data_IF_728203057871
#
_entry.id   IF_728203057871
#
_cell.length_a   1.000
_cell.length_b   1.000
_cell.length_c   1.000
_cell.angle_alpha   90.00
_cell.angle_beta   90.00
_cell.angle_gamma   90.00
#
_symmetry.space_group_name_H-M   'P 1'
#
loop_
_entity.id
_entity.type
_entity.pdbx_description
1 polymer ?
#
# COMPACT_ATOMS: atom_id res chain seq x y z
N UNK A 1 0.83 -32.00 -5.79
CA UNK A 1 0.51 -30.35 -5.39
C UNK A 1 -0.65 -30.95 -4.62
N UNK A 2 -1.04 -31.92 -3.52
CA UNK A 2 -1.72 -32.08 -2.47
C UNK A 2 -1.18 -32.20 -1.33
N UNK A 3 -0.85 -31.45 -0.69
CA UNK A 3 -0.89 -31.34 1.12
C UNK A 3 -1.76 -31.09 1.58
N UNK A 4 -2.65 -31.77 2.16
CA UNK A 4 -3.38 -31.84 3.19
C UNK A 4 -3.10 -31.03 4.25
N UNK A 5 -2.25 -31.02 4.62
CA UNK A 5 -1.30 -29.78 5.87
C UNK A 5 -1.26 -28.67 5.44
N UNK A 6 -1.53 -27.91 4.20
CA UNK A 6 -0.86 -26.96 3.93
C UNK A 6 -2.30 -25.13 4.49
N UNK A 7 -3.16 -25.86 4.82
CA UNK A 7 -4.33 -25.15 5.76
C UNK A 7 -4.15 -25.38 7.20
N UNK A 8 -3.03 -26.36 7.81
CA UNK A 8 -3.15 -26.50 9.09
C UNK A 8 -2.33 -25.41 9.62
N UNK A 9 -2.92 -24.17 10.69
CA UNK A 9 -2.32 -23.07 11.34
C UNK A 9 -1.50 -23.82 12.02
N UNK A 10 -1.59 -24.48 12.59
CA UNK A 10 -0.42 -25.05 13.95
C UNK A 10 0.71 -25.15 13.40
N UNK A 11 0.90 -25.70 11.99
CA UNK A 11 2.34 -25.91 11.38
C UNK A 11 2.64 -24.92 10.68
N UNK A 12 2.41 -23.49 10.63
CA UNK A 12 2.43 -22.59 10.01
C UNK A 12 3.88 -21.96 10.81
N UNK A 13 3.45 -21.49 12.19
CA UNK A 13 4.77 -20.80 13.07
C UNK A 13 6.11 -21.68 12.61
N UNK A 14 6.10 -22.95 12.98
CA UNK A 14 7.23 -23.81 12.71
C UNK A 14 7.67 -24.30 11.21
N UNK A 15 7.06 -24.10 10.49
CA UNK A 15 7.50 -24.44 9.00
C UNK A 15 7.94 -22.70 8.47
N UNK A 16 7.31 -21.66 8.79
CA UNK A 16 8.14 -20.57 8.91
C UNK A 16 9.70 -20.19 9.50
N UNK A 17 9.89 -20.75 10.62
CA UNK A 17 10.57 -20.56 11.29
C UNK A 17 12.08 -22.11 10.78
N UNK A 18 11.79 -22.67 9.83
CA UNK A 18 12.57 -23.59 9.55
C UNK A 18 12.98 -22.87 8.10
N UNK A 19 11.77 -22.36 7.13
CA UNK A 19 12.26 -21.79 6.18
C UNK A 19 12.60 -20.71 5.87
N UNK A 20 12.77 -19.49 7.33
CA UNK A 20 13.53 -18.69 7.06
C UNK A 20 14.56 -18.23 8.18
N UNK A 21 14.57 -19.60 9.23
CA UNK A 21 16.11 -19.54 9.89
C UNK A 21 15.71 -18.54 11.25
N UNK A 22 14.20 -17.93 11.24
CA UNK A 22 14.05 -17.04 12.14
C UNK A 22 14.23 -17.74 13.81
N UNK A 23 15.04 -16.60 14.83
CA UNK A 23 15.74 -17.17 16.09
C UNK A 23 13.99 -17.20 16.86
N UNK A 24 14.37 -17.52 17.88
CA UNK A 24 13.05 -17.63 19.01
C UNK A 24 12.12 -16.27 19.23
N UNK A 25 12.03 -16.03 18.23
CA UNK A 25 10.79 -14.54 18.40
C UNK A 25 9.47 -15.07 18.83
N UNK A 26 8.63 -14.07 19.06
CA UNK A 26 7.32 -14.42 19.11
C UNK A 26 6.84 -14.21 17.53
N UNK A 27 5.96 -15.36 16.97
CA UNK A 27 5.48 -14.89 15.50
C UNK A 27 3.87 -15.12 15.80
N UNK A 28 3.14 -13.45 15.37
CA UNK A 28 1.75 -13.15 15.14
C UNK A 28 1.83 -13.77 13.74
N UNK A 29 0.75 -14.69 13.53
CA UNK A 29 -0.12 -14.77 11.95
C UNK A 29 -1.07 -14.16 11.81
N UNK A 30 -0.98 -12.92 10.99
CA UNK A 30 -2.03 -12.26 10.60
C UNK A 30 -2.74 -12.81 9.41
N UNK A 31 -3.94 -13.14 9.38
CA UNK A 31 -4.36 -14.06 8.11
C UNK A 31 -4.86 -12.46 7.07
N UNK A 32 -4.47 -12.25 5.92
CA UNK A 32 -4.63 -11.28 5.47
C UNK A 32 -6.06 -11.87 4.20
N UNK A 33 -7.36 -11.38 4.45
CA UNK A 33 -7.84 -11.68 3.19
C UNK A 33 -7.28 -10.93 1.83
N UNK A 34 -7.45 -11.26 0.52
CA UNK A 34 -7.14 -10.63 -0.46
C UNK A 34 -5.49 -10.34 -0.49
N UNK A 35 -5.50 -9.49 -1.62
CA UNK A 35 -4.46 -9.53 -2.92
C UNK A 35 -2.98 -8.41 -2.48
N UNK A 36 -3.19 -7.99 -1.09
CA UNK A 36 -2.76 -6.30 -0.23
C UNK A 36 -1.56 -6.94 0.62
N UNK A 37 -1.81 -8.41 0.91
CA UNK A 37 -0.77 -8.89 2.11
C UNK A 37 0.84 -8.88 1.44
N UNK A 38 1.05 -9.40 0.20
CA UNK A 38 2.19 -9.50 -0.69
C UNK A 38 2.73 -8.09 0.17
N UNK A 39 1.96 -7.34 -0.77
CA UNK A 39 2.38 -5.69 -0.75
C UNK A 39 2.43 -4.90 0.35
N UNK A 40 2.01 -5.14 1.28
CA UNK A 40 1.97 -4.26 2.96
C UNK A 40 2.98 -5.22 3.29
N UNK A 41 3.56 -6.73 3.12
CA UNK A 41 4.50 -7.00 3.85
C UNK A 41 5.77 -6.48 3.37
N UNK A 42 6.22 -6.19 2.05
CA UNK A 42 7.05 -5.85 1.19
C UNK A 42 7.02 -4.40 1.86
N UNK A 43 6.07 -3.52 2.09
CA UNK A 43 6.00 -1.75 2.77
C UNK A 43 6.34 -1.74 3.70
N UNK A 44 6.12 -2.89 4.77
CA UNK A 44 6.65 -2.73 6.12
C UNK A 44 7.96 -3.28 6.46
N UNK A 45 8.48 -4.42 5.38
CA UNK A 45 9.72 -4.67 5.14
C UNK A 45 10.51 -3.46 4.39
N UNK A 46 10.09 -2.64 3.81
CA UNK A 46 10.85 -1.23 3.22
C UNK A 46 11.30 -0.31 4.54
N UNK A 47 9.84 -0.06 5.31
CA UNK A 47 9.89 0.73 6.45
C UNK A 47 10.73 0.39 7.60
N UNK A 48 11.19 -0.42 8.07
CA UNK A 48 11.88 -0.69 8.71
C UNK A 48 13.16 -1.18 8.37
N UNK A 49 13.75 -1.32 7.07
CA UNK A 49 15.13 -1.57 6.18
C UNK A 49 16.26 -0.97 6.49
N UNK A 50 15.39 0.87 6.20
CA UNK A 50 16.25 1.94 6.34
C UNK A 50 16.18 2.68 7.91
N UNK A 51 15.38 2.27 8.79
CA UNK A 51 15.53 2.70 10.38
C UNK A 51 17.01 1.60 11.17
N UNK A 52 17.04 0.42 10.41
CA UNK A 52 17.56 -0.49 11.01
C UNK A 52 19.08 0.08 10.71
N UNK A 53 19.13 0.64 9.24
CA UNK A 53 20.67 0.72 8.40
C UNK A 53 20.99 2.09 9.02
N UNK A 54 20.31 2.86 9.19
CA UNK A 54 20.28 4.31 10.08
C UNK A 54 20.90 3.79 11.87
N UNK A 55 20.48 2.52 12.24
CA UNK A 55 21.15 2.29 13.98
C UNK A 55 22.27 1.48 13.71
N UNK A 56 22.56 0.59 13.21
CA UNK A 56 23.36 0.37 12.49
C UNK A 56 24.90 1.01 11.97
N UNK A 57 24.49 1.41 11.42
CA UNK A 57 25.74 2.65 10.83
C UNK A 57 25.99 4.15 12.01
N UNK A 58 25.23 3.83 13.13
CA UNK A 58 25.06 4.80 14.31
C UNK A 58 24.83 6.52 13.84
N UNK A 59 24.13 6.63 12.55
CA UNK A 59 22.95 7.60 12.16
C UNK A 59 22.58 8.34 12.87
N UNK A 60 21.54 7.12 13.74
CA UNK A 60 20.15 7.72 14.39
C UNK A 60 20.21 6.87 15.76
N UNK A 61 19.58 6.94 16.45
CA UNK A 61 18.96 6.37 17.60
C UNK A 61 18.51 5.28 17.61
N UNK A 62 18.27 4.50 18.53
CA UNK A 62 17.35 2.99 18.60
C UNK A 62 16.22 3.12 18.61
N UNK A 63 15.64 4.23 19.13
CA UNK A 63 14.66 5.23 19.25
C UNK A 63 13.62 5.49 18.09
N UNK A 64 14.16 5.67 16.88
CA UNK A 64 13.93 5.41 15.95
C UNK A 64 13.01 4.10 15.49
N UNK A 65 13.47 3.03 16.05
CA UNK A 65 12.87 1.59 15.96
C UNK A 65 11.61 1.70 16.40
N UNK A 66 11.20 2.90 17.35
CA UNK A 66 9.71 2.59 18.45
C UNK A 66 8.97 3.24 16.97
N UNK A 67 8.96 4.05 15.93
CA UNK A 67 8.12 4.45 14.99
C UNK A 67 7.66 3.54 14.05
N UNK A 68 8.11 2.13 13.75
CA UNK A 68 7.79 1.09 13.08
C UNK A 68 6.02 0.75 13.22
N UNK A 69 6.24 0.26 14.28
CA UNK A 69 4.66 -0.27 14.69
C UNK A 69 4.00 0.81 14.78
N UNK A 70 3.81 2.38 15.20
CA UNK A 70 3.02 3.27 15.07
C UNK A 70 2.58 3.41 13.56
N UNK A 71 3.63 3.63 12.67
CA UNK A 71 3.56 4.00 11.14
C UNK A 71 2.91 2.66 10.70
N UNK A 72 3.23 1.44 11.02
CA UNK A 72 2.95 0.27 9.69
C UNK A 72 1.55 -0.22 10.26
N UNK A 73 1.35 -0.62 11.45
CA UNK A 73 0.38 -1.08 12.55
C UNK A 73 -1.29 -0.42 11.76
N UNK A 74 -1.06 0.68 11.55
CA UNK A 74 -2.15 1.42 11.23
C UNK A 74 -3.11 1.29 9.36
N UNK A 75 -1.78 0.99 9.01
CA UNK A 75 -1.98 0.66 7.46
C UNK A 75 -2.12 -0.93 7.72
N UNK A 76 -1.45 -1.44 7.80
CA UNK A 76 -2.19 -3.08 8.18
C UNK A 76 -3.38 -3.23 8.30
N UNK A 77 -4.01 -2.64 9.46
CA UNK A 77 -5.11 -2.57 10.04
C UNK A 77 -5.94 -2.24 9.08
N UNK A 78 -6.00 -1.68 8.39
CA UNK A 78 -6.85 -0.47 7.13
C UNK A 78 -6.73 -1.74 6.11
N UNK A 79 -5.59 -2.43 5.62
CA UNK A 79 -5.63 -3.44 4.71
C UNK A 79 -6.55 -4.66 5.37
N UNK A 80 -6.24 -4.98 6.10
CA UNK A 80 -6.62 -6.61 6.84
C UNK A 80 -8.68 -5.54 6.77
N UNK A 81 -8.74 -5.00 6.74
CA UNK A 81 -10.19 -4.89 7.30
C UNK A 81 -11.17 -4.54 6.25
N UNK A 82 -10.43 -4.07 4.96
CA UNK A 82 -10.49 -3.89 3.37
C UNK A 82 -10.49 -5.28 2.79
N UNK A 83 -9.25 -5.84 3.03
CA UNK A 83 -9.79 -7.22 2.31
C UNK A 83 -10.43 -8.33 2.99
N UNK A 84 -11.00 -7.76 3.98
CA UNK A 84 -12.20 -8.89 4.63
C UNK A 84 -13.84 -8.35 4.31
N UNK A 85 -13.97 -7.31 4.07
CA UNK A 85 -14.90 -6.30 3.31
C UNK A 85 -15.31 -6.75 2.06
N UNK A 86 -14.00 -6.85 0.81
CA UNK A 86 -13.84 -7.20 -0.16
C UNK A 86 -14.19 -8.42 -0.25
N UNK A 87 -13.66 -9.06 0.06
CA UNK A 87 -13.86 -11.09 -0.04
C UNK A 87 -15.34 -11.13 0.63
N UNK A 88 -15.97 -10.47 1.48
CA UNK A 88 -17.44 -10.59 1.68
C UNK A 88 -18.22 -9.70 0.92
N UNK A 89 -17.95 -9.07 -0.07
CA UNK A 89 -18.57 -8.14 -1.43
C UNK A 89 -18.65 -9.32 -2.23
N UNK A 90 -17.53 -10.33 -2.30
CA UNK A 90 -18.06 -11.16 -3.96
C UNK A 90 -18.87 -12.00 -3.63
N UNK A 91 -19.61 -12.23 -2.34
CA UNK A 91 -20.57 -12.93 -2.09
C UNK A 91 -22.11 -12.49 -2.78
N UNK A 92 -22.03 -11.44 -3.14
CA UNK A 92 -23.14 -10.74 -2.90
C UNK A 92 -23.53 -10.94 -4.86
N UNK A 93 -22.43 -11.69 -5.66
CA UNK A 93 -22.15 -11.68 -7.03
C UNK A 93 -23.36 -13.51 -6.72
N UNK A 94 -22.54 -14.09 -6.08
CA UNK A 94 -23.51 -15.76 -6.19
C UNK A 94 -24.76 -15.03 -5.97
N UNK A 95 -25.46 -14.68 -4.58
CA UNK A 95 -26.91 -13.86 -4.41
C UNK A 95 -27.60 -13.68 -5.85
N UNK A 96 -26.94 -12.30 -6.28
CA UNK A 96 -27.76 -11.90 -7.78
C UNK A 96 -28.05 -12.80 -8.55
N UNK A 97 -26.74 -14.00 -8.64
CA UNK A 97 -27.24 -14.43 -9.72
C UNK A 97 -28.09 -15.94 -8.97
N UNK A 98 -28.45 -15.82 -8.38
CA UNK A 98 -29.26 -16.74 -7.72
C UNK A 98 -28.76 -18.28 -7.20
N UNK A 99 -27.74 -18.22 -7.08
CA UNK A 99 -26.65 -19.55 -6.75
C UNK A 99 -27.10 -19.84 -4.97
N UNK A 100 -27.47 -20.94 -4.70
CA UNK A 100 -27.47 -21.90 -3.68
C UNK A 100 -26.31 -23.07 -3.02
N UNK A 101 -25.88 -22.49 -1.92
CA UNK A 101 -24.48 -23.77 -1.76
C UNK A 101 -25.46 -25.14 -2.09
N UNK A 102 -24.56 -25.88 -2.14
CA UNK A 102 -24.62 -27.17 -2.34
C UNK A 102 -26.20 -27.53 -3.37
N UNK A 103 -26.10 -26.97 -4.19
CA UNK A 103 -27.52 -26.80 -5.53
C UNK A 103 -27.15 -26.89 -6.34
N UNK A 104 -26.37 -28.19 -6.92
CA UNK A 104 -25.81 -27.71 -8.03
C UNK A 104 -27.21 -27.60 -9.42
N UNK A 105 -27.63 -28.97 -9.50
CA UNK A 105 -28.77 -28.81 -10.54
C UNK A 105 -29.09 -27.33 -10.86
N UNK A 106 -29.97 -26.99 -10.05
CA UNK A 106 -30.20 -25.42 -9.14
C UNK A 106 -29.58 -24.25 -9.75
N UNK A 107 -28.26 -24.17 -9.41
CA UNK A 107 -27.32 -23.45 -10.07
C UNK A 107 -26.80 -23.41 -11.49
N UNK A 108 -27.31 -24.78 -11.85
CA UNK A 108 -26.51 -24.71 -13.15
C UNK A 108 -27.90 -23.97 -14.08
N UNK A 109 -28.93 -24.25 -14.25
CA UNK A 109 -30.23 -23.55 -14.40
C UNK A 109 -30.15 -22.50 -14.26
N UNK A 110 -29.45 -21.79 -12.96
CA UNK A 110 -29.17 -19.91 -13.31
C UNK A 110 -28.20 -19.59 -13.81
N UNK A 111 -27.15 -20.20 -14.29
CA UNK A 111 -26.36 -20.55 -15.36
C UNK A 111 -26.46 -20.21 -16.94
N UNK A 112 -27.64 -21.80 -17.06
CA UNK A 112 -27.93 -21.59 -18.54
C UNK A 112 -28.80 -20.05 -18.69
N UNK A 113 -29.61 -19.90 -17.76
CA UNK A 113 -30.63 -18.40 -18.06
C UNK A 113 -29.94 -17.25 -18.09
N UNK A 114 -28.57 -17.05 -17.44
CA UNK A 114 -27.91 -16.24 -18.42
C UNK A 114 -27.78 -15.58 -19.76
N UNK A 115 -27.21 -17.43 -20.46
CA UNK A 115 -27.13 -17.17 -21.36
C UNK A 115 -28.26 -17.16 -22.38
N UNK A 116 -29.56 -17.16 -22.16
CA UNK A 116 -30.79 -17.26 -22.68
C UNK A 116 -30.94 -15.86 -23.09
N UNK A 117 -31.01 -15.64 -24.48
CA UNK A 117 -31.76 -14.59 -25.82
C UNK A 117 -33.33 -14.66 -25.20
N UNK A 118 -33.52 -13.26 -24.34
CA UNK A 118 -35.07 -12.86 -24.34
C UNK A 118 -34.61 -12.06 -23.36
N UNK A 119 -36.24 -11.35 -23.06
CA UNK A 119 -36.39 -9.77 -22.29
C UNK A 119 -35.84 -10.11 -21.22
N UNK A 120 -36.31 -11.02 -20.45
CA UNK A 120 -36.20 -11.68 -19.16
C UNK A 120 -34.76 -12.36 -18.61
N UNK A 121 -33.95 -12.37 -19.38
CA UNK A 121 -32.08 -12.77 -19.60
C UNK A 121 -31.59 -11.78 -20.03
N UNK A 122 -32.00 -10.60 -20.75
CA UNK A 122 -31.46 -9.06 -20.86
C UNK A 122 -31.40 -8.90 -19.57
N UNK A 123 -32.97 -8.48 -19.00
CA UNK A 123 -32.30 -8.31 -17.59
C UNK A 123 -31.68 -8.29 -16.64
N UNK A 124 -31.91 -9.70 -16.71
CA UNK A 124 -30.83 -10.63 -15.79
C UNK A 124 -29.56 -10.24 -15.66
N UNK A 125 -29.42 -10.37 -16.76
CA UNK A 125 -27.35 -9.87 -17.21
C UNK A 125 -27.56 -8.65 -16.90
N UNK A 126 -28.32 -7.26 -16.90
CA UNK A 126 -28.32 -6.13 -16.89
C UNK A 126 -27.92 -6.12 -14.92
N UNK A 127 -28.76 -6.36 -14.15
CA UNK A 127 -28.89 -6.43 -12.77
C UNK A 127 -27.68 -7.53 -12.25
N UNK A 128 -26.72 -8.56 -13.13
CA UNK A 128 -25.56 -9.02 -12.68
C UNK A 128 -24.59 -8.07 -13.01
N UNK A 129 -24.69 -7.68 -14.16
CA UNK A 129 -23.01 -6.56 -14.94
C UNK A 129 -23.55 -5.11 -13.53
N UNK A 130 -24.50 -4.53 -13.01
CA UNK A 130 -24.33 -3.55 -12.14
C UNK A 130 -23.97 -4.42 -10.56
N UNK A 131 -23.98 -5.70 -10.60
CA UNK A 131 -23.45 -6.05 -9.03
C UNK A 131 -21.64 -6.84 -9.09
N UNK A 132 -21.36 -6.81 -10.73
CA UNK A 132 -20.22 -7.31 -11.34
C UNK A 132 -19.12 -5.70 -10.91
N UNK A 133 -20.09 -4.78 -11.61
CA UNK A 133 -18.84 -3.17 -11.13
C UNK A 133 -19.08 -2.68 -10.30
N UNK A 134 -19.40 -3.60 -8.87
CA UNK A 134 -19.69 -2.66 -7.27
C UNK A 134 -18.34 -3.51 -6.82
N UNK A 135 -17.41 -4.41 -7.66
CA UNK A 135 -16.13 -5.53 -7.50
C UNK A 135 -15.15 -4.45 -7.67
N UNK A 136 -15.28 -3.17 -8.10
CA UNK A 136 -14.45 -2.63 -8.17
C UNK A 136 -13.54 -1.49 -7.09
N UNK A 137 -14.53 -1.87 -5.98
CA UNK A 137 -13.88 -2.03 -4.12
C UNK A 137 -12.58 -2.75 -3.93
N UNK A 138 -12.58 -4.07 -5.01
CA UNK A 138 -11.74 -5.08 -4.80
C UNK A 138 -10.22 -4.58 -5.89
N UNK A 139 -10.95 -4.75 -7.11
CA UNK A 139 -9.76 -4.31 -8.18
C UNK A 139 -9.77 -3.33 -8.93
N UNK A 140 -9.96 -2.42 -8.38
CA UNK A 140 -9.37 -1.23 -8.48
C UNK A 140 -9.28 -0.09 -7.22
N UNK A 141 -8.87 -0.30 -5.99
CA UNK A 141 -8.73 -0.03 -4.55
C UNK A 141 -7.38 0.75 -4.92
N UNK A 142 -7.50 1.82 -5.88
CA UNK A 142 -5.78 3.00 -5.89
C UNK A 142 -5.70 3.50 -4.28
N UNK A 143 -6.93 4.32 -3.75
CA UNK A 143 -6.75 4.98 -2.68
C UNK A 143 -6.57 4.17 -1.45
N UNK A 144 -6.80 3.16 -1.64
CA UNK A 144 -6.12 1.95 -0.30
C UNK A 144 -5.01 1.72 -0.49
N UNK A 145 -4.23 1.34 -2.29
CA UNK A 145 -3.32 0.89 -2.32
C UNK A 145 -1.95 2.39 -2.36
N UNK A 146 -2.11 3.02 -2.43
CA UNK A 146 -1.30 4.29 -2.63
C UNK A 146 -1.59 5.65 -1.85
N UNK A 147 -2.74 5.91 -1.61
CA UNK A 147 -3.44 6.80 -0.61
C UNK A 147 -3.07 6.24 1.28
N UNK A 148 -2.72 5.51 1.47
CA UNK A 148 -2.29 5.08 2.52
C UNK A 148 -1.44 6.37 3.29
N UNK A 149 -1.30 6.70 4.66
CA UNK A 149 -0.93 7.66 5.42
C UNK A 149 -0.18 7.27 7.06
N UNK A 150 1.04 7.75 7.25
CA UNK A 150 1.66 7.55 8.35
C UNK A 150 0.47 8.38 9.22
N UNK A 151 0.03 8.76 10.49
CA UNK A 151 -0.33 9.63 11.28
C UNK A 151 0.86 9.71 12.38
N UNK A 152 1.73 9.09 12.75
CA UNK A 152 2.78 9.07 13.96
C UNK A 152 3.67 8.39 13.46
N UNK A 153 4.28 8.82 13.94
CA UNK A 153 5.85 8.22 13.58
C UNK A 153 7.19 8.75 13.43
N UNK A 154 8.27 8.69 12.59
CA UNK A 154 9.15 9.59 11.84
C UNK A 154 9.01 11.37 10.91
N UNK A 155 8.03 11.26 11.22
CA UNK A 155 7.39 12.62 10.58
C UNK A 155 6.95 13.87 11.81
N UNK A 156 7.18 14.96 11.25
CA UNK A 156 6.87 16.91 11.91
C UNK A 156 5.40 16.96 10.92
N UNK A 157 4.20 16.81 11.79
CA UNK A 157 3.02 17.72 11.23
C UNK A 157 3.26 19.29 10.89
N UNK A 158 2.95 19.22 9.43
CA UNK A 158 2.88 20.95 9.46
C UNK A 158 1.49 21.50 9.63
N UNK A 159 0.81 20.94 10.31
CA UNK A 159 -0.90 21.27 11.11
C UNK A 159 -1.82 21.63 10.08
N UNK A 160 -1.72 20.94 8.75
CA UNK A 160 -2.19 21.22 7.56
C UNK A 160 -3.51 20.26 7.57
N UNK A 161 -5.03 20.33 7.73
CA UNK A 161 -6.01 19.32 7.02
C UNK A 161 -5.90 18.49 6.45
N UNK A 162 -6.44 17.44 6.75
CA UNK A 162 -6.38 15.87 6.34
C UNK A 162 -6.65 15.55 5.24
N UNK A 163 -5.95 15.02 4.26
CA UNK A 163 -6.38 14.80 3.02
C UNK A 163 -7.83 14.35 2.83
N UNK A 164 -8.16 15.09 1.53
CA UNK A 164 -9.94 14.11 0.79
C UNK A 164 -9.16 12.64 0.60
N UNK A 165 -10.32 11.68 1.01
CA UNK A 165 -10.24 10.26 0.49
C UNK A 165 -11.44 10.12 0.52
N UNK A 166 -11.61 9.43 -0.69
CA UNK A 166 -12.54 8.47 -1.58
C UNK A 166 -12.59 7.15 -0.56
N UNK A 167 -14.08 7.25 -0.20
CA UNK A 167 -14.89 5.93 0.60
C UNK A 167 -14.72 5.17 0.09
N UNK A 168 -14.79 4.71 -0.74
CA UNK A 168 -14.80 3.35 -1.78
C UNK A 168 -13.42 2.88 -1.73
N UNK A 169 -12.34 3.98 -1.92
CA UNK A 169 -10.56 3.24 -2.08
C UNK A 169 -10.48 3.85 -3.63
N UNK A 170 -11.49 3.65 -5.07
CA UNK A 170 -11.20 3.88 -6.08
C UNK A 170 -9.90 4.60 -6.37
N UNK A 171 -10.46 5.95 -5.75
CA UNK A 171 -9.61 7.08 -6.53
C UNK A 171 -8.35 7.33 -4.96
N UNK A 172 -7.39 7.30 -5.47
CA UNK A 172 -6.39 8.00 -5.16
C UNK A 172 -6.00 9.50 -5.16
N UNK A 173 -5.82 10.15 -4.44
CA UNK A 173 -5.57 12.01 -4.27
C UNK A 173 -4.07 12.44 -3.92
N UNK A 174 -3.15 12.35 -5.13
CA UNK A 174 -1.37 12.84 -4.49
C UNK A 174 -1.57 13.92 -3.44
N UNK A 175 -0.75 13.70 -2.91
CA UNK A 175 -0.47 14.88 -1.38
C UNK A 175 1.04 14.79 -0.94
N UNK A 176 1.48 16.20 -0.91
CA UNK A 176 2.80 15.90 0.04
C UNK A 176 2.52 15.91 1.32
N UNK A 177 2.28 15.83 2.21
CA UNK A 177 1.14 16.21 3.47
C UNK A 177 2.67 15.12 4.18
N UNK A 178 2.99 15.69 5.17
CA UNK A 178 3.75 14.71 6.16
C UNK A 178 3.47 13.11 6.28
N UNK A 179 3.74 11.97 6.59
CA UNK A 179 3.18 10.95 6.63
C UNK A 179 2.53 10.42 5.70
N UNK A 180 2.52 10.77 3.98
CA UNK A 180 2.26 9.90 2.77
C UNK A 180 3.24 10.08 2.10
N UNK A 181 2.87 9.20 0.63
CA UNK A 181 4.01 8.72 -0.32
C UNK A 181 3.81 10.04 -0.95
N UNK A 182 5.67 10.36 -1.24
CA UNK A 182 6.00 11.06 -2.27
C UNK A 182 4.99 10.97 -3.82
N UNK A 183 4.46 12.23 -3.65
CA UNK A 183 3.27 12.04 -5.26
C UNK A 183 4.44 11.92 -6.28
N UNK A 184 4.04 11.34 -7.30
CA UNK A 184 4.25 10.84 -8.52
C UNK A 184 4.42 12.29 -9.38
N UNK A 185 5.63 12.79 -9.84
CA UNK A 185 5.72 13.77 -11.02
C UNK A 185 6.78 13.62 -12.04
N UNK A 186 6.51 13.49 -13.18
CA UNK A 186 7.53 13.76 -14.53
C UNK A 186 8.03 15.10 -14.31
N UNK A 187 9.42 14.72 -14.50
CA UNK A 187 10.45 16.30 -13.99
C UNK A 187 11.16 15.82 -15.31
N UNK A 188 11.93 16.90 -15.94
CA UNK A 188 13.04 17.07 -17.10
C UNK A 188 14.14 17.51 -16.50
N UNK A 189 15.16 16.99 -16.78
CA UNK A 189 16.64 16.87 -16.48
C UNK A 189 17.36 16.64 -17.59
N UNK A 190 18.16 18.21 -18.21
CA UNK A 190 18.30 18.03 -19.63
C UNK A 190 17.51 17.33 -20.61
N UNK A 191 18.14 16.32 -21.40
CA UNK A 191 17.18 15.34 -22.14
C UNK A 191 16.44 14.05 -21.59
N UNK A 192 16.53 14.22 -20.29
CA UNK A 192 16.35 12.83 -19.68
C UNK A 192 14.84 13.47 -18.75
N UNK A 193 13.49 12.46 -18.80
CA UNK A 193 12.67 12.15 -17.87
C UNK A 193 12.45 11.38 -17.08
N UNK A 194 12.62 11.76 -15.85
CA UNK A 194 12.61 11.45 -14.37
C UNK A 194 11.15 11.84 -13.82
N UNK A 195 11.23 10.41 -13.32
CA UNK A 195 9.97 10.36 -11.98
C UNK A 195 10.46 11.47 -10.71
N UNK A 196 9.59 11.87 -10.69
CA UNK A 196 9.81 12.86 -8.50
C UNK A 196 10.48 11.61 -7.98
N UNK A 197 10.30 10.18 -8.15
CA UNK A 197 10.50 9.39 -6.95
C UNK A 197 11.93 9.16 -7.29
N UNK A 198 12.42 9.63 -8.46
CA UNK A 198 13.91 8.71 -8.88
C UNK A 198 14.95 10.03 -8.34
N UNK A 199 14.44 11.38 -7.33
CA UNK A 199 15.05 12.05 -6.84
C UNK A 199 15.53 11.32 -5.17
N UNK A 200 14.96 10.62 -4.96
CA UNK A 200 15.25 9.98 -3.57
C UNK A 200 16.50 9.04 -3.83
N UNK A 201 17.27 8.85 -3.33
CA UNK A 201 19.04 8.21 -3.88
C UNK A 201 18.46 6.83 -3.62
N UNK A 202 19.12 5.68 -4.39
CA UNK A 202 18.77 4.66 -4.32
C UNK A 202 19.69 4.30 -2.95
N UNK A 203 20.60 4.71 -2.23
CA UNK A 203 21.38 4.23 -1.13
C UNK A 203 20.58 5.22 0.37
N UNK A 204 20.69 5.07 1.19
CA UNK A 204 20.33 5.15 2.98
C UNK A 204 20.78 6.83 2.74
N UNK A 205 19.47 7.61 2.52
CA UNK A 205 19.63 9.21 2.88
C UNK A 205 18.03 9.63 2.57
N UNK A 206 17.93 11.12 2.70
CA UNK A 206 16.67 12.13 2.97
C UNK A 206 16.77 12.64 1.81
N UNK A 207 15.69 12.77 1.22
CA UNK A 207 15.96 13.93 -0.23
C UNK A 207 14.78 15.33 0.12
N UNK A 208 15.51 16.74 0.04
CA UNK A 208 14.79 17.53 0.44
C UNK A 208 14.26 18.11 -1.51
N UNK A 209 12.95 18.19 -1.78
CA UNK A 209 12.91 18.77 -3.09
C UNK A 209 11.91 20.36 -3.02
N UNK A 210 12.57 21.06 -3.17
CA UNK A 210 12.37 22.94 -3.39
C UNK A 210 12.43 23.36 -4.75
N UNK A 211 11.68 24.15 -4.90
CA UNK A 211 11.30 25.12 -5.90
C UNK A 211 12.56 26.10 -6.29
N UNK A 212 12.73 26.66 -7.74
CA UNK A 212 13.70 28.00 -7.52
C UNK A 212 13.91 28.74 -7.17
N UNK A 213 12.68 29.24 -5.97
CA UNK A 213 12.78 29.81 -4.81
C UNK A 213 13.25 29.79 -3.60
N UNK A 214 13.70 28.44 -3.41
CA UNK A 214 14.10 27.39 -2.22
C UNK A 214 15.42 27.74 -2.03
N UNK A 215 16.30 28.76 -2.46
CA UNK A 215 17.80 28.85 -1.82
C UNK A 215 18.06 29.35 -0.60
N UNK A 216 17.21 29.55 0.40
CA UNK A 216 17.48 29.13 1.76
C UNK A 216 17.45 27.56 2.33
N UNK A 217 16.97 26.94 1.98
CA UNK A 217 16.64 25.58 1.64
C UNK A 217 17.95 24.64 1.33
N UNK A 218 18.67 25.14 0.43
CA UNK A 218 19.89 24.55 -0.29
C UNK A 218 20.62 24.93 0.87
N UNK A 219 20.69 26.38 1.39
CA UNK A 219 21.28 26.69 2.62
C UNK A 219 21.69 26.02 3.84
N UNK A 220 20.03 25.82 4.00
CA UNK A 220 20.22 24.82 5.37
C UNK A 220 20.74 23.58 5.04
N UNK A 221 20.34 22.68 4.22
CA UNK A 221 20.57 21.57 3.63
C UNK A 221 21.82 21.28 3.99
N UNK A 222 22.80 22.28 3.31
CA UNK A 222 24.30 22.18 3.29
C UNK A 222 24.88 22.31 4.74
N UNK A 223 25.06 23.36 5.53
CA UNK A 223 24.30 23.28 6.99
C UNK A 223 25.11 21.85 7.75
N UNK A 224 23.95 20.91 7.64
CA UNK A 224 23.45 20.11 8.07
C UNK A 224 23.86 18.92 7.66
N UNK A 225 24.37 18.88 6.47
CA UNK A 225 24.46 17.61 5.59
C UNK A 225 26.20 17.20 6.11
N UNK A 226 26.57 18.10 6.09
CA UNK A 226 28.27 18.02 6.79
C UNK A 226 27.85 17.23 8.16
N UNK A 227 27.04 18.05 9.36
CA UNK A 227 26.75 16.89 10.49
C UNK A 227 25.95 15.26 10.57
N UNK A 228 25.80 14.97 9.49
CA UNK A 228 25.21 14.15 8.73
C UNK A 228 26.02 13.09 7.68
N UNK A 229 26.93 13.14 7.63
CA UNK A 229 27.24 12.58 6.73
C UNK A 229 26.88 12.36 5.19
N UNK A 230 26.50 14.07 4.80
CA UNK A 230 25.61 13.09 3.49
C UNK A 230 25.03 12.65 2.82
N UNK A 231 23.73 12.05 4.02
CA UNK A 231 22.68 12.00 3.89
C UNK A 231 21.35 12.54 3.28
N UNK A 232 21.73 14.00 3.14
CA UNK A 232 20.76 14.85 2.31
C UNK A 232 21.12 15.15 0.90
N UNK A 233 20.09 15.24 0.00
CA UNK A 233 19.79 15.27 -1.29
C UNK A 233 19.21 16.50 -1.46
N UNK A 234 19.51 17.36 -2.34
CA UNK A 234 18.29 18.59 -2.85
C UNK A 234 18.19 18.32 -4.11
N UNK A 235 17.14 18.28 -4.27
CA UNK A 235 16.65 18.76 -5.64
C UNK A 235 15.98 19.82 -5.77
N UNK A 236 16.20 21.23 -6.73
CA UNK A 236 15.74 21.94 -6.99
C UNK A 236 15.11 22.02 -8.40
N UNK A 237 13.52 22.24 -8.44
CA UNK A 237 13.10 22.39 -9.45
C UNK A 237 12.42 23.79 -10.18
N UNK A 238 13.27 23.65 -11.23
CA UNK A 238 12.92 25.23 -11.88
C UNK A 238 13.84 25.83 -13.16
N UNK A 239 13.03 26.39 -13.88
CA UNK A 239 13.90 26.55 -14.89
C UNK A 239 15.24 27.33 -14.41
N UNK A 240 17.05 26.66 -15.37
CA UNK A 240 18.43 27.16 -14.94
C UNK A 240 18.28 26.76 -13.61
N UNK A 241 17.76 26.24 -12.56
CA UNK A 241 18.17 25.26 -11.80
C UNK A 241 18.36 23.98 -11.71
N UNK A 242 19.98 23.84 -10.99
CA UNK A 242 20.65 22.88 -10.62
C UNK A 242 20.39 21.22 -10.47
#
# INVERSE_FOLDING_TARGET
MNDETRHDESALVPRIRELLKIPDLELKVIKTAAHHGLNTAIEDSLNLSWKLAMVLTRKANESILDTYEPETRAVREVNCDWGLFTFSNSAVINTVMGLLPGKKEHNQRQFEFLLVESDKGSTFRAQVARIIESQAVEFCAHGIELGFRYNHGFLISDGSILAKRDPLGLQYFPTAKPGHRLPHAWIQMGDHILSTHHLVRKHLGFALITDGKGSSWLSAAERISKSLGDLIVVAQIGEGCP
#
